data_IF_490893720348
#
_entry.id   IF_490893720348
#
_cell.length_a   1.000
_cell.length_b   1.000
_cell.length_c   1.000
_cell.angle_alpha   90.00
_cell.angle_beta   90.00
_cell.angle_gamma   90.00
#
_symmetry.space_group_name_H-M   'P 1'
#
loop_
_entity.id
_entity.type
_entity.pdbx_description
1 polymer ?
#
# COMPACT_ATOMS: atom_id res chain seq x y z
N UNK A 1 -34.59 15.51 5.10
CA UNK A 1 -33.65 14.75 4.42
C UNK A 1 -32.29 14.97 4.91
N UNK A 2 -31.95 13.67 5.33
CA UNK A 2 -30.87 13.37 5.91
C UNK A 2 -29.89 13.60 5.17
N UNK A 3 -29.08 14.46 5.69
CA UNK A 3 -27.62 14.71 4.66
C UNK A 3 -26.76 13.63 4.09
N UNK A 4 -27.21 12.89 3.01
CA UNK A 4 -26.71 12.12 2.10
C UNK A 4 -25.27 12.45 1.56
N UNK A 5 -24.49 13.79 1.58
CA UNK A 5 -23.15 14.33 1.56
C UNK A 5 -22.06 13.13 2.59
N UNK A 6 -22.54 13.35 3.83
CA UNK A 6 -21.55 12.84 4.44
C UNK A 6 -21.66 11.37 4.50
N UNK A 7 -22.69 10.29 3.83
CA UNK A 7 -22.72 8.90 3.27
C UNK A 7 -21.65 8.71 2.39
N UNK A 8 -21.71 9.44 1.46
CA UNK A 8 -21.20 9.64 0.18
C UNK A 8 -19.46 9.85 0.35
N UNK A 9 -19.08 10.87 1.23
CA UNK A 9 -17.20 10.78 1.59
C UNK A 9 -17.34 9.58 2.25
N UNK A 10 -17.68 9.01 2.93
CA UNK A 10 -17.27 7.38 3.36
C UNK A 10 -17.21 6.05 2.21
N UNK A 11 -17.32 6.62 0.72
CA UNK A 11 -17.57 5.71 -0.03
C UNK A 11 -16.20 6.23 -1.24
N UNK A 12 -15.61 7.12 -1.42
CA UNK A 12 -14.86 7.99 -2.40
C UNK A 12 -13.71 8.15 -2.42
N UNK A 13 -12.92 8.04 -0.60
CA UNK A 13 -11.64 8.36 -0.90
C UNK A 13 -10.64 7.79 -0.38
N UNK A 14 -10.08 6.81 -0.32
CA UNK A 14 -8.64 6.01 0.14
C UNK A 14 -8.33 6.60 1.21
N UNK A 15 -8.61 6.28 2.32
CA UNK A 15 -8.66 6.45 3.71
C UNK A 15 -7.74 5.48 4.11
N UNK A 16 -6.95 6.00 5.33
CA UNK A 16 -6.19 5.19 5.94
C UNK A 16 -6.19 3.52 6.50
N UNK A 17 -7.51 3.60 7.12
CA UNK A 17 -7.81 2.67 7.43
C UNK A 17 -8.17 1.46 6.48
N UNK A 18 -9.10 1.86 5.18
CA UNK A 18 -9.14 0.54 3.93
C UNK A 18 -7.63 0.64 3.39
N UNK A 19 -6.25 1.11 3.01
CA UNK A 19 -5.23 1.23 2.70
C UNK A 19 -4.39 0.03 4.03
N UNK A 20 -4.67 0.64 5.11
CA UNK A 20 -4.20 -0.40 6.32
C UNK A 20 -4.71 -1.86 6.19
N UNK A 21 -6.15 -1.81 6.14
CA UNK A 21 -6.65 -3.27 6.33
C UNK A 21 -6.37 -4.09 5.00
N UNK A 22 -6.21 -3.28 3.80
CA UNK A 22 -5.86 -4.16 2.31
C UNK A 22 -4.56 -4.33 2.28
N UNK A 23 -3.66 -3.43 3.25
CA UNK A 23 -2.06 -3.94 3.40
C UNK A 23 -1.97 -5.25 4.64
N UNK A 24 -2.33 -5.28 5.10
CA UNK A 24 -2.26 -6.20 6.62
C UNK A 24 -2.85 -7.62 5.64
N UNK A 25 -4.59 -7.20 5.37
CA UNK A 25 -4.79 -9.00 4.50
C UNK A 25 -3.52 -9.41 3.33
N UNK A 26 -3.38 -8.63 2.46
CA UNK A 26 -2.64 -8.66 1.41
C UNK A 26 -0.92 -9.37 1.83
N UNK A 27 -0.84 -8.76 2.98
CA UNK A 27 0.71 -9.52 3.24
C UNK A 27 0.48 -11.05 4.20
N UNK A 28 -0.88 -10.72 5.23
CA UNK A 28 -0.91 -12.23 5.41
C UNK A 28 -1.16 -13.28 4.70
N UNK A 29 -1.56 -12.83 3.35
CA UNK A 29 -2.43 -14.10 2.68
C UNK A 29 -0.90 -14.02 1.73
N UNK A 30 0.03 -13.68 1.05
CA UNK A 30 0.94 -13.44 0.72
C UNK A 30 2.08 -14.47 1.39
N UNK A 31 2.45 -14.10 2.71
CA UNK A 31 3.41 -14.74 3.34
C UNK A 31 3.03 -16.22 3.42
N UNK A 32 1.77 -16.36 3.83
CA UNK A 32 1.12 -18.05 4.00
C UNK A 32 0.99 -18.60 2.62
N UNK A 33 0.69 -18.05 1.47
CA UNK A 33 0.48 -18.68 0.32
C UNK A 33 2.59 -19.08 0.05
N UNK A 34 2.94 -18.21 0.08
CA UNK A 34 4.55 -18.57 -0.13
C UNK A 34 5.16 -19.25 1.10
N UNK A 35 4.95 -19.94 2.02
CA UNK A 35 4.79 -20.83 3.14
C UNK A 35 6.46 -20.10 4.08
N UNK A 36 6.30 -18.42 3.94
CA UNK A 36 7.17 -17.50 4.66
C UNK A 36 7.15 -17.38 6.22
N UNK A 37 5.74 -17.58 6.09
CA UNK A 37 4.98 -17.37 7.81
C UNK A 37 4.41 -18.67 8.39
N UNK A 38 5.61 -19.17 9.30
CA UNK A 38 5.41 -20.27 10.13
C UNK A 38 4.48 -20.17 11.35
N UNK A 39 4.96 -19.26 12.17
CA UNK A 39 3.68 -18.88 12.94
C UNK A 39 2.54 -18.00 12.69
N UNK A 40 1.51 -18.38 12.17
CA UNK A 40 0.34 -17.13 12.01
C UNK A 40 -0.02 -16.02 12.93
N UNK A 41 0.50 -16.40 14.52
CA UNK A 41 -0.07 -15.67 15.61
C UNK A 41 1.44 -14.76 15.95
N UNK A 42 2.16 -14.75 15.15
CA UNK A 42 3.72 -14.15 15.22
C UNK A 42 3.50 -12.87 14.23
N UNK A 43 2.58 -12.85 13.13
CA UNK A 43 2.21 -11.71 12.08
C UNK A 43 1.35 -10.49 13.01
N UNK A 44 2.31 -9.38 12.88
CA UNK A 44 1.66 -8.14 12.94
C UNK A 44 2.14 -7.26 12.08
N UNK A 45 1.78 -6.00 12.18
CA UNK A 45 1.43 -4.94 11.29
C UNK A 45 1.49 -3.51 12.25
N UNK A 46 2.52 -2.53 11.93
CA UNK A 46 2.49 -1.24 12.36
C UNK A 46 2.80 -0.73 11.23
N UNK A 47 1.64 0.52 11.48
CA UNK A 47 1.74 1.52 10.30
C UNK A 47 2.46 2.74 10.96
N UNK A 48 3.12 3.12 10.31
CA UNK A 48 3.95 4.91 10.52
C UNK A 48 3.33 5.71 9.57
N UNK A 49 3.51 7.21 9.93
CA UNK A 49 3.71 8.33 9.03
C UNK A 49 3.88 8.24 8.16
N UNK A 50 4.09 8.69 6.30
CA UNK A 50 5.27 8.92 5.68
C UNK A 50 5.74 10.65 5.84
N UNK A 51 6.29 10.84 6.00
CA UNK A 51 6.96 11.94 6.23
C UNK A 51 7.42 13.43 5.11
N UNK A 52 7.16 12.82 3.85
CA UNK A 52 6.84 13.54 2.17
C UNK A 52 6.33 12.71 1.33
N UNK A 53 6.29 13.80 0.22
CA UNK A 53 5.31 13.44 -1.42
C UNK A 53 4.12 13.83 -0.63
N UNK A 54 3.64 13.80 -1.96
CA UNK A 54 2.23 14.64 -2.59
C UNK A 54 0.90 13.09 -2.69
N UNK A 55 1.40 11.81 -2.81
CA UNK A 55 0.50 10.97 -2.79
C UNK A 55 -0.14 10.64 -1.23
N UNK A 56 -0.90 9.90 -1.28
CA UNK A 56 -1.43 9.49 0.01
C UNK A 56 -0.93 8.11 0.31
N UNK A 57 -0.30 7.51 1.34
CA UNK A 57 0.45 6.59 2.05
C UNK A 57 0.97 6.36 3.10
N UNK A 58 1.32 5.04 3.23
CA UNK A 58 1.77 5.42 4.93
C UNK A 58 2.95 4.60 4.96
N UNK A 59 4.08 3.96 6.08
CA UNK A 59 5.13 2.99 6.17
C UNK A 59 4.43 2.02 7.47
N UNK A 60 4.65 0.51 6.35
CA UNK A 60 4.24 -0.56 6.58
C UNK A 60 5.36 -1.19 7.68
N UNK A 61 5.57 -1.61 8.31
CA UNK A 61 6.68 -2.29 9.21
C UNK A 61 5.75 -3.83 9.54
N UNK A 62 6.31 -4.95 8.58
CA UNK A 62 5.74 -6.02 8.84
C UNK A 62 6.45 -6.93 9.99
N UNK A 63 5.81 -7.47 11.06
CA UNK A 63 6.54 -8.09 11.46
C UNK A 63 6.27 -9.61 11.06
N UNK A 64 6.81 -10.88 11.27
CA UNK A 64 6.35 -12.27 11.32
C UNK A 64 7.85 -12.93 11.73
N UNK A 65 7.67 -14.24 12.31
CA UNK A 65 9.03 -14.68 12.68
C UNK A 65 9.73 -14.86 13.31
N UNK A 66 10.20 -13.32 13.94
CA UNK A 66 11.21 -12.54 14.54
C UNK A 66 12.18 -11.77 13.16
N UNK A 67 11.31 -11.71 12.24
CA UNK A 67 11.69 -10.71 10.79
C UNK A 67 11.27 -9.64 11.19
N UNK A 68 11.38 -8.69 10.65
CA UNK A 68 11.19 -7.07 10.70
C UNK A 68 11.27 -6.88 9.02
N UNK A 69 10.13 -6.42 8.11
CA UNK A 69 10.47 -6.07 7.13
C UNK A 69 9.63 -4.89 6.58
N UNK A 70 10.23 -3.41 6.80
CA UNK A 70 9.94 -2.17 6.36
C UNK A 70 9.46 -1.66 4.70
N UNK A 71 8.14 -1.02 4.65
CA UNK A 71 7.84 -0.82 3.36
C UNK A 71 7.39 0.28 2.97
N UNK A 72 7.22 1.38 2.33
CA UNK A 72 6.39 2.02 1.80
C UNK A 72 5.57 2.01 0.93
N UNK A 73 4.00 2.26 1.10
CA UNK A 73 2.84 1.67 0.74
C UNK A 73 2.07 3.31 0.50
N UNK A 74 2.24 3.41 -0.94
CA UNK A 74 1.19 4.47 -1.74
C UNK A 74 0.06 4.21 -2.50
N UNK A 75 -0.83 4.89 -2.70
CA UNK A 75 -1.61 4.72 -4.29
C UNK A 75 -0.89 5.14 -5.39
N UNK A 76 -1.55 4.68 -6.36
CA UNK A 76 -0.88 4.58 -7.82
C UNK A 76 -0.94 6.36 -8.03
N UNK A 77 -0.40 6.75 -8.94
CA UNK A 77 0.17 8.16 -9.64
C UNK A 77 -1.16 8.87 -9.72
N UNK A 78 -2.45 8.82 -9.84
CA UNK A 78 -4.00 9.06 -10.56
C UNK A 78 -4.96 8.34 -9.45
N UNK A 79 -4.10 7.96 -8.19
CA UNK A 79 -4.75 7.78 -7.10
C UNK A 79 -5.43 8.87 -6.23
N UNK A 80 -6.32 8.44 -4.88
CA UNK A 80 -6.28 9.56 -3.98
C UNK A 80 -5.10 10.53 -3.46
N UNK A 81 -5.10 11.84 -3.93
CA UNK A 81 -4.35 12.53 -2.83
C UNK A 81 -4.66 13.30 -1.66
N UNK A 82 -3.46 13.68 -1.02
CA UNK A 82 -3.84 14.35 0.62
C UNK A 82 -5.12 14.86 0.17
N UNK A 83 -5.18 15.93 -0.99
CA UNK A 83 -5.97 17.09 -1.37
C UNK A 83 -7.17 16.82 -2.26
N UNK A 84 -7.91 15.58 -2.67
CA UNK A 84 -8.12 15.62 -3.64
C UNK A 84 -9.97 14.97 -3.44
N UNK A 85 -10.99 15.67 -3.71
CA UNK A 85 -12.33 14.29 -3.21
C UNK A 85 -12.61 14.18 -4.77
N UNK A 86 -11.76 13.53 -5.45
CA UNK A 86 -11.91 13.15 -6.94
C UNK A 86 -12.16 11.76 -6.82
N UNK A 87 -12.48 10.89 -7.80
CA UNK A 87 -12.35 9.74 -7.63
C UNK A 87 -11.10 9.45 -8.47
N UNK A 88 -10.40 7.88 -8.10
CA UNK A 88 -9.08 7.73 -8.27
C UNK A 88 -9.84 7.11 -9.73
N UNK A 89 -8.63 7.84 -10.78
CA UNK A 89 -8.34 7.56 -12.20
C UNK A 89 -7.76 5.72 -12.16
N UNK A 90 -8.56 5.29 -13.42
CA UNK A 90 -7.60 4.07 -12.95
C UNK A 90 -6.08 3.94 -13.31
N UNK A 91 -5.57 2.70 -12.49
CA UNK A 91 -4.16 2.82 -12.21
C UNK A 91 -3.23 2.39 -14.29
N UNK A 92 -2.70 3.86 -14.06
CA UNK A 92 -1.60 3.70 -15.31
C UNK A 92 -0.54 2.47 -15.20
N UNK A 93 -0.81 1.72 -16.18
CA UNK A 93 0.04 -0.04 -16.11
C UNK A 93 1.37 0.82 -16.70
N UNK A 94 1.37 1.83 -17.18
CA UNK A 94 3.21 2.25 -17.31
C UNK A 94 3.72 2.50 -15.98
N UNK A 95 3.29 2.72 -15.15
CA UNK A 95 3.77 3.33 -13.48
C UNK A 95 4.38 2.27 -13.14
N UNK A 96 3.30 0.92 -13.30
CA UNK A 96 3.51 -0.62 -12.75
C UNK A 96 4.45 -1.21 -13.61
N UNK A 97 4.68 -1.17 -14.83
CA UNK A 97 5.67 -1.47 -15.87
C UNK A 97 6.82 -1.06 -15.27
N UNK A 98 7.21 0.48 -14.66
CA UNK A 98 8.60 0.80 -14.37
C UNK A 98 8.67 0.17 -12.72
N UNK A 99 7.92 -0.39 -12.48
CA UNK A 99 8.62 -0.60 -10.86
C UNK A 99 9.00 -2.47 -11.16
N UNK A 100 8.32 -2.77 -12.02
CA UNK A 100 8.49 -4.21 -12.56
C UNK A 100 10.04 -4.33 -12.98
N UNK A 101 10.28 -3.34 -13.88
CA UNK A 101 11.56 -3.20 -14.61
C UNK A 101 12.82 -2.80 -13.84
N UNK A 102 12.38 -2.24 -13.00
CA UNK A 102 13.15 -1.86 -11.89
C UNK A 102 13.70 -2.67 -10.83
N UNK A 103 12.82 -3.22 -10.39
CA UNK A 103 13.27 -4.67 -9.57
C UNK A 103 13.70 -5.97 -10.71
N UNK A 104 13.02 -6.05 -11.45
CA UNK A 104 14.03 -6.96 -12.94
C UNK A 104 15.32 -7.08 -12.99
N UNK A 105 15.62 -5.47 -12.94
CA UNK A 105 16.74 -5.37 -13.35
C UNK A 105 18.07 -5.01 -12.22
N UNK A 106 17.29 -5.19 -11.13
CA UNK A 106 17.90 -4.67 -9.69
C UNK A 106 18.36 -3.66 -9.45
N UNK A 107 17.65 -2.49 -9.82
CA UNK A 107 17.87 -1.25 -9.57
C UNK A 107 16.49 -0.65 -8.76
N UNK A 108 15.88 -1.48 -8.40
CA UNK A 108 14.88 -0.95 -7.72
C UNK A 108 14.24 -1.63 -6.59
N UNK A 109 13.48 -1.61 -4.94
CA UNK A 109 13.46 -2.17 -4.58
C UNK A 109 12.19 -3.66 -4.98
N UNK A 110 12.33 -4.39 -3.80
CA UNK A 110 11.24 -5.45 -4.62
C UNK A 110 9.61 -4.44 -4.11
N UNK A 111 8.91 -4.89 -5.09
CA UNK A 111 7.64 -4.20 -5.14
C UNK A 111 6.13 -5.11 -4.67
N UNK A 112 5.37 -5.15 -4.29
CA UNK A 112 3.99 -5.35 -3.99
C UNK A 112 2.81 -4.58 -4.82
N UNK A 113 1.91 -5.48 -5.58
CA UNK A 113 0.82 -5.01 -6.24
C UNK A 113 -0.38 -5.35 -5.64
N UNK A 114 -1.31 -4.82 -5.24
CA UNK A 114 -2.33 -5.51 -4.51
C UNK A 114 -3.65 -4.22 -4.52
N UNK A 115 -5.06 -4.53 -4.55
CA UNK A 115 -6.13 -4.23 -5.00
C UNK A 115 -6.82 -4.11 -3.13
N UNK A 116 -7.97 -3.30 -3.05
CA UNK A 116 -8.46 -3.00 -1.77
C UNK A 116 -9.16 -4.77 -2.13
N UNK A 117 -9.33 -5.31 -0.40
CA UNK A 117 -10.15 -6.13 -0.02
C UNK A 117 -11.31 -6.62 -0.60
N UNK A 118 -11.91 -7.69 -1.10
CA UNK A 118 -13.27 -7.75 -1.44
C UNK A 118 -14.37 -7.31 -0.78
N UNK A 119 -14.88 -6.25 -1.38
CA UNK A 119 -15.93 -5.30 -1.04
C UNK A 119 -15.99 -4.41 -0.65
N UNK A 120 -14.43 -3.47 -0.94
CA UNK A 120 -14.36 -2.29 -0.77
C UNK A 120 -14.21 -1.54 -2.11
N UNK A 121 -13.79 -0.49 -2.44
CA UNK A 121 -13.63 0.26 -3.73
C UNK A 121 -12.75 -0.35 -4.80
N UNK A 122 -13.11 -0.76 -5.63
CA UNK A 122 -12.91 -1.79 -6.99
C UNK A 122 -11.94 -1.31 -7.49
N UNK A 123 -11.80 0.10 -7.26
CA UNK A 123 -10.36 1.28 -8.10
C UNK A 123 -9.28 1.26 -7.93
N UNK A 124 -9.02 1.04 -6.49
CA UNK A 124 -7.50 1.58 -6.19
C UNK A 124 -6.78 0.03 -6.52
N UNK A 125 -5.59 0.77 -6.72
CA UNK A 125 -4.02 -0.05 -6.50
C UNK A 125 -2.95 0.46 -5.79
N UNK A 126 -2.83 -0.47 -4.82
CA UNK A 126 -1.93 -0.02 -3.50
C UNK A 126 -0.74 -0.81 -4.32
N UNK A 127 0.68 0.10 -4.35
CA UNK A 127 1.95 -0.33 -4.20
C UNK A 127 3.15 -0.34 -2.73
N UNK A 128 3.24 -1.26 -2.66
CA UNK A 128 4.51 -1.46 -1.75
C UNK A 128 5.56 -1.63 -2.04
N UNK A 129 6.54 -0.79 -1.54
CA UNK A 129 8.08 -1.28 -1.72
C UNK A 129 8.78 -1.24 -0.42
N UNK A 130 9.94 -2.24 -0.65
CA UNK A 130 10.75 -2.49 0.43
C UNK A 130 11.16 -1.46 0.59
N UNK A 131 11.55 -1.21 2.13
CA UNK A 131 12.47 0.19 2.28
C UNK A 131 13.96 -0.72 1.88
N UNK A 132 14.98 -0.10 1.34
CA UNK A 132 15.92 -0.10 1.52
C UNK A 132 17.11 0.20 2.41
N UNK A 133 17.36 -0.59 3.15
CA UNK A 133 18.33 0.30 4.34
C UNK A 133 19.84 0.95 3.73
N UNK A 134 19.72 2.04 3.97
CA UNK A 134 20.67 3.43 3.05
C UNK A 134 20.51 3.74 1.93
N UNK A 135 19.39 4.00 1.95
CA UNK A 135 18.74 4.80 0.54
C UNK A 135 18.72 6.63 1.12
N UNK A 136 19.08 6.43 2.78
CA UNK A 136 19.02 7.95 2.91
C UNK A 136 20.59 9.03 2.88
N UNK A 137 20.90 8.19 2.25
CA UNK A 137 22.47 9.03 1.89
C UNK A 137 22.02 9.71 0.45
N UNK A 138 21.21 10.15 -0.33
CA UNK A 138 21.11 10.84 -1.33
C UNK A 138 20.03 12.17 -1.43
N UNK A 139 20.19 12.53 -0.70
CA UNK A 139 19.24 14.33 -0.25
C UNK A 139 20.58 15.21 -0.02
#
# INVERSE_FOLDING_TARGET
MEDISHEIKEYFGGDSTTMEVATQNYFFEWLTAHNILKDPRSFSIEFGRKVGGIHFGCVATICYDGMNDKFFIKTHHMGSTKSSCKPASPPDLREVFCYVLLEAIGLGPKCHFYGPTPGMDKTTLYIGTKSIPNLELME
#
